data_IF_051756305915
#
_entry.id   IF_051756305915
#
_cell.length_a   1.000
_cell.length_b   1.000
_cell.length_c   1.000
_cell.angle_alpha   90.00
_cell.angle_beta   90.00
_cell.angle_gamma   90.00
#
_symmetry.space_group_name_H-M   'P 1'
#
loop_
_entity.id
_entity.type
_entity.pdbx_description
1 polymer ?
#
# COMPACT_ATOMS: atom_id res chain seq x y z
N UNK A 1 -16.00 -9.65 36.52
CA UNK A 1 -14.78 -9.78 37.70
C UNK A 1 -13.96 -10.21 37.07
N UNK A 2 -12.57 -9.61 36.86
CA UNK A 2 -11.33 -10.02 36.78
C UNK A 2 -10.92 -11.36 37.28
N UNK A 3 -10.59 -12.34 36.91
CA UNK A 3 -9.74 -13.52 37.70
C UNK A 3 -8.32 -13.01 38.30
N UNK A 4 -7.92 -14.09 39.36
CA UNK A 4 -6.52 -13.59 40.23
C UNK A 4 -5.99 -14.80 39.60
N UNK A 5 -4.58 -14.41 39.88
CA UNK A 5 -3.90 -16.01 39.05
C UNK A 5 -3.71 -16.77 39.41
N UNK A 6 -4.38 -17.02 40.95
CA UNK A 6 -4.90 -18.72 41.01
C UNK A 6 -5.53 -19.37 40.77
N UNK A 7 -7.06 -18.25 40.03
CA UNK A 7 -7.94 -18.44 39.31
C UNK A 7 -7.83 -19.28 37.97
N UNK A 8 -7.02 -17.86 37.18
CA UNK A 8 -6.30 -18.66 36.29
C UNK A 8 -5.38 -20.02 35.66
N UNK A 9 -4.52 -19.87 36.69
CA UNK A 9 -3.76 -20.84 36.89
C UNK A 9 -4.91 -22.26 36.88
N UNK A 10 -5.56 -22.38 37.94
CA UNK A 10 -6.59 -23.77 37.69
C UNK A 10 -7.46 -23.79 37.06
N UNK A 11 -8.00 -22.59 35.94
CA UNK A 11 -9.24 -22.89 35.22
C UNK A 11 -8.06 -23.50 33.79
N UNK A 12 -6.52 -23.36 34.07
CA UNK A 12 -5.74 -23.07 32.78
C UNK A 12 -5.00 -24.18 32.40
N UNK A 13 -4.36 -24.26 33.85
CA UNK A 13 -3.05 -25.51 33.51
C UNK A 13 -3.66 -26.81 33.05
N UNK A 14 -2.32 -27.59 31.95
CA UNK A 14 -2.95 -28.46 31.23
C UNK A 14 -3.43 -28.98 30.74
N UNK A 15 -4.04 -27.85 29.70
CA UNK A 15 -4.92 -27.21 28.95
C UNK A 15 -4.53 -26.50 27.88
N UNK A 16 -4.98 -26.88 26.13
CA UNK A 16 -4.08 -26.06 25.22
C UNK A 16 -5.08 -24.97 24.57
N UNK A 17 -4.14 -23.74 25.56
CA UNK A 17 -5.69 -22.50 24.77
C UNK A 17 -5.09 -21.53 23.70
N UNK A 18 -6.21 -21.21 23.23
CA UNK A 18 -6.15 -19.97 21.92
C UNK A 18 -5.94 -18.72 22.90
N UNK A 19 -5.07 -18.12 21.87
CA UNK A 19 -5.53 -16.38 22.20
C UNK A 19 -6.73 -15.96 22.17
N UNK A 20 -6.73 -14.79 23.12
CA UNK A 20 -8.32 -14.15 23.34
C UNK A 20 -9.20 -14.09 22.33
N UNK A 21 -8.62 -14.20 20.75
CA UNK A 21 -10.00 -13.99 19.90
C UNK A 21 -9.92 -15.17 19.08
N UNK A 22 -9.38 -16.21 19.96
CA UNK A 22 -9.24 -17.94 19.06
C UNK A 22 -9.03 -18.61 18.27
N UNK A 23 -7.41 -17.50 17.87
CA UNK A 23 -6.24 -18.32 17.08
C UNK A 23 -5.33 -18.72 18.21
N UNK A 24 -4.28 -19.50 17.55
CA UNK A 24 -3.04 -19.96 17.33
C UNK A 24 -2.92 -20.86 18.59
N UNK A 25 -3.67 -21.61 18.86
CA UNK A 25 -4.31 -22.12 20.35
C UNK A 25 -2.80 -23.28 20.61
N UNK A 26 -2.31 -23.38 21.93
CA UNK A 26 -0.88 -23.70 22.32
C UNK A 26 0.35 -22.87 22.21
N UNK A 27 0.33 -21.66 21.86
CA UNK A 27 1.14 -20.86 21.63
C UNK A 27 1.44 -20.00 23.07
N UNK A 28 2.31 -19.88 23.17
CA UNK A 28 3.11 -19.24 24.46
C UNK A 28 2.65 -17.86 24.71
N UNK A 29 2.33 -16.89 24.01
CA UNK A 29 1.39 -15.70 23.65
C UNK A 29 0.31 -16.07 23.85
N UNK A 30 -0.59 -17.35 23.56
CA UNK A 30 -1.74 -17.25 23.88
C UNK A 30 -2.47 -17.08 25.02
N UNK A 31 -1.09 -18.23 25.78
CA UNK A 31 -1.45 -18.23 27.17
C UNK A 31 -1.54 -17.20 27.51
N UNK A 32 -0.65 -16.38 27.92
CA UNK A 32 -0.23 -14.51 27.97
C UNK A 32 -1.27 -13.65 27.55
N UNK A 33 -1.94 -14.20 26.29
CA UNK A 33 -3.26 -12.99 25.51
C UNK A 33 -4.43 -13.24 26.69
N UNK A 34 -4.43 -15.10 27.25
CA UNK A 34 -5.75 -15.61 28.00
C UNK A 34 -5.67 -14.48 28.92
N UNK A 35 -4.45 -14.65 29.51
CA UNK A 35 -4.28 -14.20 31.03
C UNK A 35 -4.20 -12.71 31.12
N UNK A 36 -3.60 -11.95 30.35
CA UNK A 36 -4.05 -10.14 29.95
C UNK A 36 -5.68 -10.07 29.95
N UNK A 37 -6.40 -10.74 29.28
CA UNK A 37 -7.83 -10.90 28.99
C UNK A 37 -8.37 -11.09 30.46
N UNK A 38 -8.08 -11.97 30.80
CA UNK A 38 -8.68 -12.81 32.43
C UNK A 38 -8.60 -12.20 33.72
N UNK A 39 -7.50 -11.90 33.74
CA UNK A 39 -6.93 -10.69 34.73
C UNK A 39 -6.57 -9.75 35.13
N UNK A 40 -6.80 -8.55 33.57
CA UNK A 40 -6.68 -7.41 33.39
C UNK A 40 -7.56 -6.79 32.77
N UNK A 41 -8.41 -8.01 32.20
CA UNK A 41 -9.99 -7.23 31.88
C UNK A 41 -9.32 -6.37 30.12
N UNK A 42 -8.19 -6.78 29.98
CA UNK A 42 -7.60 -5.93 28.38
C UNK A 42 -8.13 -7.28 27.37
N UNK A 43 -8.33 -6.77 26.43
CA UNK A 43 -8.79 -7.06 25.22
C UNK A 43 -7.19 -7.03 23.51
N UNK A 44 -6.30 -8.42 24.47
CA UNK A 44 -5.44 -8.31 23.49
C UNK A 44 -5.63 -8.81 22.57
N UNK A 45 -5.45 -8.61 21.19
CA UNK A 45 -5.51 -9.05 19.56
C UNK A 45 -4.20 -9.65 19.55
N UNK A 46 -4.29 -9.98 18.04
CA UNK A 46 -2.49 -10.02 17.64
C UNK A 46 -1.67 -9.11 17.60
N UNK A 47 -0.76 -9.25 19.16
CA UNK A 47 0.06 -8.24 19.42
C UNK A 47 1.80 -8.51 19.24
N UNK A 48 1.83 -9.75 18.07
CA UNK A 48 3.30 -10.14 17.59
C UNK A 48 3.21 -11.39 18.14
N UNK A 49 4.96 -11.60 18.14
CA UNK A 49 5.40 -12.74 18.87
C UNK A 49 5.98 -12.22 19.84
N UNK A 50 6.57 -13.31 20.73
CA UNK A 50 7.15 -13.02 22.36
C UNK A 50 7.66 -11.93 22.44
N UNK A 51 8.75 -11.79 21.17
CA UNK A 51 9.96 -10.88 21.39
C UNK A 51 9.30 -9.67 21.07
N UNK A 52 8.21 -9.54 20.52
CA UNK A 52 7.49 -8.10 20.22
C UNK A 52 7.17 -7.34 21.50
N UNK A 53 7.15 -8.72 22.25
CA UNK A 53 6.15 -7.47 23.88
C UNK A 53 7.55 -7.02 24.12
N UNK A 54 8.46 -7.11 23.63
CA UNK A 54 10.39 -6.19 24.85
C UNK A 54 9.91 -5.58 23.50
N UNK A 55 10.74 -5.62 22.38
CA UNK A 55 10.97 -4.65 21.32
C UNK A 55 9.52 -3.47 21.00
N UNK A 56 9.16 -3.67 20.79
CA UNK A 56 8.00 -2.56 20.08
C UNK A 56 6.60 -3.06 20.96
N UNK A 57 5.86 -2.92 22.17
CA UNK A 57 4.93 -3.72 22.94
C UNK A 57 3.84 -2.91 22.38
N UNK A 58 2.54 -4.00 22.49
CA UNK A 58 1.54 -2.66 22.25
C UNK A 58 1.71 -1.60 23.09
N UNK A 59 0.88 -0.87 23.17
CA UNK A 59 0.66 0.38 23.70
C UNK A 59 0.05 0.31 24.86
N UNK A 60 -1.19 -0.69 25.09
CA UNK A 60 -2.07 -1.22 26.11
C UNK A 60 -1.00 -1.56 27.66
N UNK A 61 0.17 -2.55 27.12
CA UNK A 61 1.36 -3.17 28.15
C UNK A 61 1.96 -1.92 29.13
N UNK A 62 2.32 -1.09 28.24
CA UNK A 62 2.90 0.09 29.40
C UNK A 62 2.11 0.50 30.01
N UNK A 63 0.87 0.43 29.80
CA UNK A 63 -0.25 1.21 30.12
C UNK A 63 -0.37 0.52 31.78
N UNK A 64 -0.58 -0.73 31.74
CA UNK A 64 -1.17 -1.39 32.85
C UNK A 64 0.10 -2.39 33.76
N UNK A 65 1.45 -2.26 32.99
CA UNK A 65 2.76 -2.99 33.26
C UNK A 65 3.96 -2.07 33.29
N UNK A 66 4.64 -1.78 34.44
CA UNK A 66 5.71 -1.18 34.41
C UNK A 66 7.12 -2.19 34.02
N UNK A 67 8.36 -1.75 32.80
CA UNK A 67 8.80 -2.81 32.74
C UNK A 67 10.49 -2.06 33.21
N UNK A 68 10.69 -3.81 33.43
CA UNK A 68 11.50 -4.03 34.77
C UNK A 68 12.85 -4.89 33.74
N UNK A 69 14.20 -4.34 33.64
CA UNK A 69 15.11 -5.30 33.06
C UNK A 69 15.34 -6.87 33.93
N UNK A 70 15.79 -7.52 33.23
CA UNK A 70 16.97 -8.77 33.72
C UNK A 70 18.07 -8.67 35.08
N UNK A 71 17.55 -8.69 35.77
CA UNK A 71 18.05 -8.97 37.04
C UNK A 71 17.50 -8.40 38.44
N UNK A 72 16.25 -7.91 38.02
CA UNK A 72 15.34 -7.87 39.39
C UNK A 72 14.56 -8.86 39.65
N UNK A 73 14.33 -9.31 41.27
CA UNK A 73 13.77 -10.57 41.83
C UNK A 73 12.12 -10.35 40.81
N UNK A 74 11.69 -11.96 40.11
CA UNK A 74 10.52 -12.19 39.91
C UNK A 74 9.45 -12.13 40.99
N UNK A 75 8.60 -11.71 40.58
CA UNK A 75 7.01 -11.52 41.48
C UNK A 75 6.27 -12.66 40.86
N UNK A 76 5.09 -12.94 41.66
CA UNK A 76 4.15 -14.01 40.76
C UNK A 76 2.52 -12.71 40.30
N UNK A 77 2.93 -13.11 38.90
CA UNK A 77 1.99 -12.33 38.20
C UNK A 77 2.74 -11.66 37.21
N UNK A 78 4.16 -11.38 37.19
CA UNK A 78 5.01 -10.59 36.18
C UNK A 78 5.00 -11.71 35.04
N UNK A 79 4.82 -10.88 33.97
CA UNK A 79 5.17 -11.46 32.02
C UNK A 79 6.71 -11.40 32.10
N UNK A 80 7.18 -12.34 31.52
CA UNK A 80 8.29 -12.59 31.43
C UNK A 80 8.72 -12.54 29.92
N UNK A 81 9.89 -12.42 29.32
CA UNK A 81 9.96 -12.26 27.57
C UNK A 81 11.70 -12.86 27.92
N UNK A 82 11.68 -13.50 26.73
CA UNK A 82 12.84 -13.90 26.46
C UNK A 82 12.87 -12.98 24.92
N UNK A 83 14.10 -13.55 23.87
CA UNK A 83 14.50 -12.23 23.20
C UNK A 83 14.44 -13.79 22.10
N UNK A 84 14.25 -13.24 20.31
CA UNK A 84 14.93 -14.46 19.35
C UNK A 84 16.03 -14.51 19.00
N UNK A 85 16.75 -15.46 20.02
CA UNK A 85 18.10 -15.89 19.89
C UNK A 85 18.20 -17.09 19.99
N UNK A 86 18.31 -17.43 18.09
CA UNK A 86 18.48 -18.70 17.66
C UNK A 86 19.13 -19.90 18.20
N UNK A 87 20.32 -19.75 18.59
CA UNK A 87 21.00 -20.15 19.75
C UNK A 87 20.78 -20.68 21.16
N UNK A 88 19.64 -19.85 21.34
CA UNK A 88 19.14 -19.69 22.70
C UNK A 88 17.52 -20.24 22.75
N UNK A 89 17.74 -21.93 22.83
CA UNK A 89 16.20 -22.53 22.88
C UNK A 89 14.54 -22.14 22.93
N UNK A 90 14.77 -20.52 22.69
CA UNK A 90 13.62 -19.77 22.23
C UNK A 90 12.63 -19.07 20.73
N UNK A 91 14.38 -19.62 20.05
CA UNK A 91 14.04 -19.49 18.59
C UNK A 91 13.73 -17.84 17.90
N UNK A 92 13.48 -17.49 16.57
CA UNK A 92 13.32 -16.55 16.09
C UNK A 92 11.93 -15.70 16.45
N UNK A 93 10.90 -16.02 16.98
CA UNK A 93 10.11 -15.57 17.58
C UNK A 93 10.38 -14.97 19.75
N UNK A 94 11.24 -15.50 19.89
CA UNK A 94 11.36 -15.05 21.70
C UNK A 94 10.16 -16.36 22.30
N UNK A 95 10.69 -16.35 23.61
CA UNK A 95 9.49 -17.07 24.79
C UNK A 95 8.87 -16.11 25.62
N UNK A 96 7.50 -15.64 26.09
CA UNK A 96 7.19 -15.36 27.07
C UNK A 96 6.30 -16.15 28.13
N UNK A 97 6.31 -15.85 29.34
CA UNK A 97 5.59 -16.68 30.37
C UNK A 97 4.90 -15.36 31.49
N UNK A 98 4.42 -16.84 32.40
CA UNK A 98 4.28 -15.68 33.73
C UNK A 98 4.95 -16.16 34.77
N UNK A 99 5.33 -15.25 35.82
CA UNK A 99 5.89 -16.40 36.70
C UNK A 99 4.62 -16.43 38.00
N UNK A 100 5.05 -17.78 38.23
CA UNK A 100 4.13 -18.49 39.64
C UNK A 100 4.53 -19.44 40.31
N UNK A 101 4.85 -19.09 41.29
CA UNK A 101 5.15 -19.46 42.75
C UNK A 101 6.60 -19.82 42.42
N UNK A 102 7.63 -19.42 41.84
CA UNK A 102 8.96 -19.92 41.29
C UNK A 102 9.32 -20.40 40.39
N UNK A 103 8.13 -20.53 39.42
CA UNK A 103 8.15 -21.17 37.84
C UNK A 103 7.73 -20.19 36.99
N UNK A 104 8.25 -20.51 35.87
CA UNK A 104 7.34 -20.18 34.63
C UNK A 104 6.67 -21.28 34.49
N UNK A 105 5.05 -20.27 34.55
CA UNK A 105 3.71 -20.77 33.78
C UNK A 105 3.49 -20.35 32.34
N UNK A 106 3.76 -21.87 30.77
CA UNK A 106 3.92 -21.18 29.78
C UNK A 106 3.07 -22.04 29.17
N UNK A 107 3.03 -21.83 27.81
CA UNK A 107 2.57 -23.04 26.44
C UNK A 107 3.74 -22.91 25.74
N UNK A 108 3.89 -23.88 25.03
CA UNK A 108 4.83 -24.31 23.67
C UNK A 108 6.28 -24.07 24.29
N UNK A 109 6.53 -24.53 25.65
CA UNK A 109 7.90 -24.43 26.05
C UNK A 109 8.81 -26.16 25.52
N UNK A 110 9.52 -26.25 24.92
CA UNK A 110 10.02 -27.54 24.63
C UNK A 110 9.20 -28.50 23.65
N UNK A 111 7.88 -27.64 23.21
CA UNK A 111 6.94 -28.19 22.32
C UNK A 111 6.04 -28.53 22.97
N UNK A 112 5.71 -28.62 23.85
CA UNK A 112 4.59 -28.93 25.24
C UNK A 112 3.56 -27.77 24.93
N UNK A 113 2.57 -27.67 24.25
CA UNK A 113 1.05 -27.18 23.92
C UNK A 113 0.67 -27.00 24.76
N UNK A 114 0.17 -27.65 25.64
CA UNK A 114 -0.73 -27.52 27.17
C UNK A 114 -0.14 -26.28 27.79
N UNK A 115 -0.94 -25.52 28.80
CA UNK A 115 -0.48 -25.14 29.51
C UNK A 115 0.49 -25.70 31.13
N UNK A 116 1.53 -25.02 31.35
CA UNK A 116 2.35 -26.03 32.24
C UNK A 116 3.51 -25.27 32.86
N UNK A 117 4.38 -25.93 33.78
CA UNK A 117 5.07 -25.14 34.73
C UNK A 117 6.43 -26.04 34.21
N UNK A 118 7.46 -24.66 34.11
CA UNK A 118 8.92 -25.37 33.94
C UNK A 118 9.44 -24.30 34.82
N UNK A 119 10.70 -24.84 35.25
CA UNK A 119 12.27 -24.25 35.51
C UNK A 119 12.52 -23.12 34.87
N UNK A 120 12.75 -21.91 35.58
CA UNK A 120 13.31 -20.69 35.13
C UNK A 120 14.31 -21.04 34.22
N UNK A 121 15.08 -20.34 33.39
CA UNK A 121 16.00 -20.20 32.54
C UNK A 121 16.42 -18.68 32.07
N UNK A 122 17.98 -18.55 32.21
CA UNK A 122 18.27 -17.03 31.77
C UNK A 122 18.71 -16.91 30.64
N UNK A 123 19.23 -17.65 30.18
CA UNK A 123 19.61 -17.89 28.25
C UNK A 123 18.01 -16.73 27.73
N UNK A 124 18.49 -15.89 27.20
CA UNK A 124 18.19 -14.99 26.29
C UNK A 124 17.02 -14.29 27.12
N UNK A 125 16.99 -14.10 28.33
CA UNK A 125 16.29 -13.41 28.68
C UNK A 125 16.54 -12.10 29.17
N UNK A 126 15.48 -11.70 28.59
CA UNK A 126 15.48 -9.86 28.21
C UNK A 126 14.76 -9.27 29.30
N UNK A 127 13.61 -9.17 30.30
CA UNK A 127 13.52 -9.00 31.41
C UNK A 127 12.17 -9.06 31.69
N UNK A 128 10.50 -8.17 32.19
CA UNK A 128 9.84 -8.49 32.64
C UNK A 128 9.07 -7.25 32.68
N UNK A 129 7.57 -7.78 32.44
CA UNK A 129 6.30 -6.49 32.42
C UNK A 129 6.06 -6.90 33.99
N UNK A 130 6.16 -6.30 34.82
CA UNK A 130 5.73 -6.74 36.28
C UNK A 130 4.12 -5.50 36.28
N UNK A 131 3.12 -6.05 36.59
CA UNK A 131 1.33 -5.35 36.83
C UNK A 131 1.74 -4.08 37.49
N UNK A 132 1.49 -2.93 36.85
CA UNK A 132 1.30 -2.40 38.02
C UNK A 132 -0.14 -2.27 38.42
N UNK A 133 0.07 -2.34 39.95
CA UNK A 133 -0.54 -3.37 40.64
C UNK A 133 -2.43 -3.29 39.65
N UNK A 134 -2.81 -4.09 39.17
CA UNK A 134 -4.36 -4.11 38.95
C UNK A 134 -4.04 -5.90 39.87
N UNK A 135 -4.74 -5.90 41.54
CA UNK A 135 -4.88 -7.06 41.73
C UNK A 135 -4.34 -8.32 41.35
N UNK A 136 -3.58 -9.23 41.25
CA UNK A 136 -3.74 -10.01 41.03
C UNK A 136 -3.29 -10.86 42.26
N UNK A 137 -4.35 -11.47 42.74
CA UNK A 137 -4.61 -12.16 44.60
C UNK A 137 -3.42 -13.63 44.67
N UNK A 138 -2.28 -13.09 45.34
CA UNK A 138 -1.76 -14.68 45.59
C UNK A 138 -2.54 -14.39 47.27
N UNK A 139 -3.08 -15.42 47.71
CA UNK A 139 -3.28 -16.52 49.05
C UNK A 139 -2.99 -15.48 50.33
N UNK A 140 -3.54 -15.74 51.63
CA UNK A 140 -4.00 -14.72 52.82
C UNK A 140 -2.52 -15.44 53.56
N UNK A 141 -2.21 -13.86 54.17
CA UNK A 141 -1.44 -14.62 55.63
C UNK A 141 -2.45 -14.89 57.27
N UNK A 142 -1.87 -15.27 58.18
CA UNK A 142 -2.91 -16.15 58.65
C UNK A 142 -3.03 -14.78 59.41
N UNK A 143 -4.73 -15.05 60.63
CA UNK A 143 -5.08 -13.99 61.44
C UNK A 143 -4.45 -14.36 62.76
N UNK A 144 -4.92 -12.50 63.19
CA UNK A 144 -4.28 -11.96 64.02
C UNK A 144 -3.58 -10.58 64.10
N UNK A 145 -4.00 -9.38 64.24
CA UNK A 145 -4.25 -8.50 63.73
C UNK A 145 -3.15 -7.75 62.48
N UNK A 146 -2.62 -8.62 62.13
CA UNK A 146 -1.84 -8.42 60.85
C UNK A 146 -2.41 -8.66 59.78
N UNK A 147 -3.82 -8.03 59.07
CA UNK A 147 -4.29 -8.65 57.81
C UNK A 147 -4.95 -6.79 57.88
N UNK A 148 -4.85 -6.04 58.97
CA UNK A 148 -5.35 -4.79 58.96
C UNK A 148 -4.82 -4.07 57.42
N UNK A 149 -5.17 -2.86 56.55
CA UNK A 149 -3.79 -2.60 55.67
C UNK A 149 -3.46 -1.16 55.76
N UNK A 150 -1.90 -2.13 55.58
CA UNK A 150 -1.20 -0.62 55.88
C UNK A 150 -1.29 0.35 54.83
N UNK A 151 -0.48 2.03 55.23
CA UNK A 151 -0.17 2.53 54.51
C UNK A 151 -0.57 2.45 52.64
N UNK A 152 1.17 1.56 52.55
CA UNK A 152 1.14 0.82 51.88
C UNK A 152 0.36 -0.22 50.95
N UNK A 153 -0.64 -0.85 51.41
CA UNK A 153 -1.28 -1.68 50.53
C UNK A 153 -2.65 -0.81 50.48
N UNK A 154 -3.19 0.06 51.22
CA UNK A 154 -3.58 1.02 50.65
C UNK A 154 -3.81 1.95 49.36
N UNK A 155 -2.15 2.32 49.23
CA UNK A 155 -1.57 2.74 48.32
C UNK A 155 -1.76 2.40 46.85
N UNK A 156 -1.49 1.28 47.34
CA UNK A 156 -1.33 0.23 45.87
C UNK A 156 -2.90 -0.36 45.75
N UNK A 157 -3.79 -0.02 46.47
CA UNK A 157 -5.47 -0.59 46.01
C UNK A 157 -5.87 1.17 45.21
N UNK A 158 -5.74 1.99 45.89
CA UNK A 158 -5.63 3.21 45.28
C UNK A 158 -5.40 3.43 43.75
N UNK A 159 -4.15 3.45 43.79
CA UNK A 159 -3.40 3.76 42.31
C UNK A 159 -4.16 2.20 42.00
N UNK A 160 -3.70 1.33 42.02
CA UNK A 160 -4.84 -0.13 41.14
C UNK A 160 -6.29 0.61 40.77
N UNK A 161 -6.60 0.91 41.12
CA UNK A 161 -8.33 0.99 41.51
C UNK A 161 -8.90 2.40 41.05
N UNK A 162 -8.07 3.56 41.33
CA UNK A 162 -8.45 5.03 40.96
C UNK A 162 -7.46 5.29 40.01
N UNK A 163 -6.60 4.76 39.90
CA UNK A 163 -5.44 5.43 39.32
C UNK A 163 -4.32 7.20 40.04
N UNK A 164 -4.87 6.93 40.82
CA UNK A 164 -3.64 8.17 41.92
C UNK A 164 -3.84 7.75 43.52
N UNK A 165 -3.12 8.33 44.26
CA UNK A 165 -2.66 8.34 45.80
C UNK A 165 -4.00 8.79 46.64
N UNK A 166 -4.13 7.69 47.61
CA UNK A 166 -4.53 8.23 48.90
C UNK A 166 -4.67 9.40 49.53
N UNK A 167 -5.42 9.72 49.61
CA UNK A 167 -5.71 11.13 50.51
C UNK A 167 -6.12 11.24 52.27
N UNK A 168 -5.24 12.27 52.85
CA UNK A 168 -5.75 12.02 54.13
C UNK A 168 -6.98 11.17 54.67
N UNK A 169 -7.95 11.76 54.29
CA UNK A 169 -8.86 11.43 54.84
C UNK A 169 -8.83 9.79 54.46
N UNK A 170 -9.15 9.24 53.16
CA UNK A 170 -8.60 7.85 53.33
C UNK A 170 -7.88 7.04 54.12
N UNK A 171 -6.57 7.85 54.19
CA UNK A 171 -5.80 6.97 55.08
C UNK A 171 -6.03 6.95 56.19
N UNK A 172 -6.60 7.86 57.03
CA UNK A 172 -6.96 8.05 58.18
C UNK A 172 -8.51 6.81 58.54
N UNK A 173 -9.22 6.82 57.81
CA UNK A 173 -10.19 5.95 57.10
C UNK A 173 -10.37 4.76 57.56
N UNK A 174 -9.23 3.86 56.86
CA UNK A 174 -9.33 2.78 55.87
C UNK A 174 -7.87 1.84 57.09
N UNK A 175 -6.52 2.92 56.83
CA UNK A 175 -5.33 1.86 57.81
C UNK A 175 -5.51 1.93 59.01
N UNK A 176 -5.40 0.22 59.39
CA UNK A 176 -5.51 0.35 60.70
C UNK A 176 -6.69 -0.53 60.88
N UNK A 177 -7.94 0.67 60.38
CA UNK A 177 -9.01 -0.16 60.60
C UNK A 177 -9.74 -1.17 59.92
N UNK A 178 -9.36 -1.24 58.60
CA UNK A 178 -9.63 -2.44 58.02
C UNK A 178 -9.00 -3.23 57.43
N UNK A 179 -9.49 -4.62 57.13
CA UNK A 179 -8.77 -5.33 56.10
C UNK A 179 -8.42 -5.34 54.71
N UNK A 180 -7.21 -5.70 54.16
CA UNK A 180 -7.40 -5.30 52.77
C UNK A 180 -8.31 -6.34 52.02
N UNK A 181 -9.06 -6.57 51.83
CA UNK A 181 -10.13 -7.27 51.18
C UNK A 181 -11.39 -6.61 51.40
N UNK A 182 -11.64 -5.69 52.67
CA UNK A 182 -12.45 -5.35 52.67
C UNK A 182 -12.47 -3.47 51.80
N UNK A 183 -11.09 -3.27 52.11
CA UNK A 183 -10.74 -1.87 51.57
C UNK A 183 -10.51 -2.15 49.68
N UNK A 184 -10.48 -3.28 49.61
CA UNK A 184 -10.30 -3.76 47.70
C UNK A 184 -12.03 -3.41 47.33
N UNK A 185 -13.21 -4.20 48.37
CA UNK A 185 -14.32 -4.15 48.06
C UNK A 185 -14.91 -2.97 48.00
N UNK A 186 -14.76 -2.15 49.15
CA UNK A 186 -15.57 -0.76 48.78
C UNK A 186 -14.57 -0.06 48.14
N UNK A 187 -13.71 -0.14 47.37
CA UNK A 187 -13.21 1.15 46.58
C UNK A 187 -13.42 0.55 45.07
N UNK A 188 -13.44 -0.80 45.08
CA UNK A 188 -14.29 -1.46 44.04
C UNK A 188 -16.01 -1.20 43.57
N UNK A 189 -16.89 -0.63 45.14
CA UNK A 189 -17.75 -0.51 44.68
C UNK A 189 -17.83 1.18 44.70
N UNK A 190 -16.95 2.01 44.90
CA UNK A 190 -17.41 3.49 45.04
C UNK A 190 -17.25 3.92 43.75
N UNK A 191 -18.10 5.26 43.89
CA UNK A 191 -18.41 5.99 42.49
C UNK A 191 -17.58 6.64 41.75
N UNK A 192 -16.54 6.59 42.39
CA UNK A 192 -14.52 7.65 42.08
C UNK A 192 -14.58 5.97 41.25
N UNK A 193 -14.09 4.99 41.23
CA UNK A 193 -14.15 4.10 40.50
C UNK A 193 -14.66 4.11 39.11
N UNK A 194 -16.53 4.08 39.67
CA UNK A 194 -17.20 4.16 38.28
C UNK A 194 -16.81 5.05 37.29
N UNK A 195 -16.55 6.62 37.58
CA UNK A 195 -16.13 7.55 37.13
C UNK A 195 -14.92 7.22 36.75
N UNK A 196 -13.90 6.54 37.12
CA UNK A 196 -12.68 6.36 36.95
C UNK A 196 -12.80 5.42 35.53
N UNK A 197 -13.34 4.16 35.68
CA UNK A 197 -13.81 3.65 34.44
C UNK A 197 -14.24 4.07 33.35
N UNK A 198 -15.21 4.70 33.59
CA UNK A 198 -15.90 5.96 32.35
C UNK A 198 -15.14 6.48 31.74
N UNK A 199 -14.00 7.66 32.08
CA UNK A 199 -12.85 8.02 31.66
C UNK A 199 -12.37 6.89 30.79
N UNK A 200 -11.49 5.98 31.23
CA UNK A 200 -10.96 5.37 30.21
C UNK A 200 -11.31 4.54 29.20
N UNK A 201 -12.82 3.89 29.42
CA UNK A 201 -13.37 3.23 28.27
C UNK A 201 -13.42 4.55 27.10
N UNK A 202 -13.53 5.87 27.14
CA UNK A 202 -13.69 7.11 26.68
C UNK A 202 -12.62 7.18 25.31
N UNK A 203 -11.71 7.34 26.17
CA UNK A 203 -9.98 7.11 25.99
C UNK A 203 -9.66 5.83 25.06
N UNK A 204 -10.20 4.57 25.55
CA UNK A 204 -10.06 3.48 24.68
C UNK A 204 -10.61 3.67 23.29
N UNK A 205 -12.22 3.82 23.50
CA UNK A 205 -12.90 4.37 22.24
C UNK A 205 -12.22 5.41 21.35
N UNK A 206 -11.45 6.14 21.79
CA UNK A 206 -11.20 7.15 21.36
C UNK A 206 -9.93 6.96 20.66
N UNK A 207 -9.09 5.71 20.64
CA UNK A 207 -8.04 5.40 20.27
C UNK A 207 -8.21 4.32 19.09
N UNK A 208 -9.33 3.59 19.44
CA UNK A 208 -9.89 2.42 18.47
C UNK A 208 -10.62 3.34 17.50
N UNK A 209 -10.99 4.26 17.21
CA UNK A 209 -11.19 5.15 16.39
C UNK A 209 -10.30 5.49 15.68
N UNK A 210 -9.33 6.43 16.22
CA UNK A 210 -8.14 6.64 15.66
C UNK A 210 -7.58 5.90 14.65
N UNK A 211 -7.20 4.97 15.38
CA UNK A 211 -6.86 2.73 14.61
C UNK A 211 -7.71 2.56 13.23
N UNK A 212 -9.06 2.73 13.25
CA UNK A 212 -9.21 2.55 12.18
C UNK A 212 -9.86 3.30 11.12
N UNK A 213 -9.79 4.97 11.51
CA UNK A 213 -9.54 5.82 10.38
C UNK A 213 -7.86 5.58 10.16
N UNK A 214 -7.18 5.48 10.99
CA UNK A 214 -5.79 5.43 10.02
C UNK A 214 -5.67 3.97 9.28
N UNK A 215 -6.04 3.12 9.45
CA UNK A 215 -6.21 1.87 8.67
C UNK A 215 -7.13 2.02 7.28
N UNK A 216 -8.04 3.32 7.06
CA UNK A 216 -8.77 3.44 6.21
C UNK A 216 -7.71 4.09 5.30
N UNK A 217 -7.12 5.66 5.94
CA UNK A 217 -5.86 6.14 5.04
C UNK A 217 -4.79 5.36 4.33
N UNK A 218 -4.64 4.16 5.11
CA UNK A 218 -3.79 3.34 4.22
C UNK A 218 -4.15 2.66 3.17
N UNK A 219 -5.42 2.30 3.82
CA UNK A 219 -5.76 1.65 2.20
C UNK A 219 -6.10 2.31 0.99
N UNK A 220 -6.43 3.30 1.41
CA UNK A 220 -6.55 4.64 1.04
C UNK A 220 -5.35 5.02 -0.21
N UNK A 221 -4.37 5.57 0.70
CA UNK A 221 -3.10 5.53 0.02
C UNK A 221 -2.54 4.43 -0.99
N UNK A 222 -2.89 2.95 -0.95
CA UNK A 222 -2.13 2.02 -1.54
C UNK A 222 -3.13 1.81 -2.84
N UNK A 223 -4.16 2.41 -2.60
CA UNK A 223 -5.24 2.32 -3.88
C UNK A 223 -4.85 3.88 -4.80
N UNK A 224 -4.25 4.68 -4.44
CA UNK A 224 -3.75 5.80 -5.25
C UNK A 224 -2.16 5.30 -6.10
N UNK A 225 -2.03 4.76 -5.02
CA UNK A 225 0.02 4.25 -5.32
C UNK A 225 -0.56 3.36 -6.45
N UNK A 226 -1.20 2.38 -6.45
CA UNK A 226 -1.86 1.39 -7.70
C UNK A 226 -1.84 2.12 -8.96
N UNK A 227 -2.77 2.86 -8.73
CA UNK A 227 -3.43 4.19 -9.80
C UNK A 227 -2.16 5.03 -10.70
N UNK A 228 -1.23 5.37 -9.68
CA UNK A 228 -0.25 6.12 -10.48
C UNK A 228 0.49 4.79 -10.78
N UNK A 229 1.00 3.97 -10.85
CA UNK A 229 1.85 3.01 -11.63
C UNK A 229 1.30 2.92 -12.69
N UNK A 230 -0.07 2.54 -12.72
CA UNK A 230 -0.71 2.66 -13.93
C UNK A 230 -0.76 3.32 -15.19
N UNK A 231 -0.39 4.91 -14.59
CA UNK A 231 -0.39 6.09 -15.02
C UNK A 231 0.81 5.83 -15.77
N UNK A 232 2.12 5.88 -14.87
CA UNK A 232 3.55 5.54 -15.38
C UNK A 232 3.58 4.72 -16.51
N UNK A 233 2.75 3.71 -16.41
CA UNK A 233 3.00 2.68 -17.83
C UNK A 233 2.53 3.26 -18.94
N UNK A 234 1.02 3.39 -18.86
CA UNK A 234 0.89 4.67 -20.29
C UNK A 234 1.14 5.86 -20.57
N UNK A 235 2.15 6.46 -19.28
CA UNK A 235 2.81 7.31 -20.19
C UNK A 235 4.24 6.81 -20.89
N UNK A 236 4.58 5.82 -20.67
CA UNK A 236 5.73 5.13 -21.42
C UNK A 236 5.09 4.45 -22.80
N UNK A 237 3.91 3.91 -22.90
CA UNK A 237 3.80 3.28 -24.06
C UNK A 237 3.31 4.49 -24.78
N UNK A 238 2.73 5.43 -24.48
CA UNK A 238 2.51 6.46 -25.26
C UNK A 238 4.13 7.23 -25.55
N UNK A 239 4.86 6.86 -25.26
CA UNK A 239 6.03 7.80 -25.28
C UNK A 239 7.03 6.99 -26.43
N UNK A 240 6.84 5.24 -26.42
CA UNK A 240 6.91 4.56 -27.86
C UNK A 240 6.60 4.94 -28.96
N UNK A 241 4.89 5.12 -28.44
CA UNK A 241 4.16 5.37 -29.58
C UNK A 241 4.42 6.60 -30.71
N UNK A 242 4.93 7.65 -29.66
CA UNK A 242 5.14 8.66 -30.49
C UNK A 242 6.71 8.91 -31.09
N UNK A 243 7.24 8.22 -30.33
CA UNK A 243 8.68 7.77 -31.04
C UNK A 243 8.57 7.23 -32.17
N UNK A 244 7.79 6.42 -32.30
CA UNK A 244 7.57 5.24 -33.77
C UNK A 244 6.80 6.08 -34.65
N UNK A 245 5.84 7.05 -34.05
CA UNK A 245 5.39 7.97 -35.86
C UNK A 245 5.93 9.03 -35.69
N UNK A 246 7.33 9.41 -34.98
CA UNK A 246 7.96 10.42 -35.05
C UNK A 246 9.03 9.86 -36.32
N UNK A 247 9.36 8.50 -36.71
CA UNK A 247 10.30 7.84 -37.41
C UNK A 247 9.35 7.74 -38.65
N UNK A 248 8.34 7.19 -38.67
CA UNK A 248 7.69 7.28 -39.75
C UNK A 248 7.46 8.43 -40.66
N UNK A 249 7.37 9.65 -39.69
CA UNK A 249 7.02 10.71 -40.42
C UNK A 249 8.53 10.97 -41.38
N UNK A 250 9.65 11.29 -40.77
CA UNK A 250 10.95 11.06 -41.29
C UNK A 250 10.94 10.52 -42.54
N UNK A 251 10.86 9.31 -42.30
CA UNK A 251 10.52 8.08 -43.48
C UNK A 251 9.76 8.49 -45.13
N UNK A 252 9.02 9.42 -44.52
CA UNK A 252 8.18 9.86 -45.27
C UNK A 252 8.24 11.04 -45.68
N UNK A 253 9.08 12.07 -45.34
CA UNK A 253 9.79 13.33 -45.81
C UNK A 253 10.54 12.56 -46.74
N UNK A 254 11.54 11.79 -46.02
CA UNK A 254 12.73 11.25 -47.05
C UNK A 254 12.09 10.99 -48.81
N UNK A 255 11.11 9.76 -48.08
CA UNK A 255 10.31 9.55 -49.82
C UNK A 255 9.93 10.66 -50.77
N UNK A 256 9.01 11.73 -49.64
CA UNK A 256 8.55 13.01 -50.39
C UNK A 256 10.03 13.80 -51.07
N UNK A 257 11.08 13.87 -50.66
CA UNK A 257 12.37 14.65 -51.02
C UNK A 257 12.70 13.69 -52.50
N UNK A 258 12.91 12.47 -52.07
CA UNK A 258 13.35 11.62 -53.19
C UNK A 258 12.36 12.15 -54.37
N UNK A 259 11.32 11.49 -54.28
CA UNK A 259 9.96 11.99 -55.58
C UNK A 259 10.07 13.04 -55.80
N UNK A 260 10.15 14.39 -55.38
CA UNK A 260 10.25 15.64 -55.67
C UNK A 260 11.97 15.85 -56.61
N UNK A 261 12.68 15.06 -56.49
CA UNK A 261 14.04 15.15 -57.07
C UNK A 261 13.76 14.44 -58.97
N UNK A 262 13.02 13.08 -58.75
CA UNK A 262 12.66 12.54 -59.92
C UNK A 262 11.92 12.99 -60.77
N UNK A 263 10.72 13.95 -59.87
CA UNK A 263 9.57 15.03 -60.85
C UNK A 263 10.71 16.39 -60.79
N UNK A 264 11.97 16.74 -60.36
CA UNK A 264 12.38 17.44 -61.12
C UNK A 264 13.46 17.15 -62.44
N UNK A 265 13.99 15.89 -62.61
CA UNK A 265 14.85 15.27 -63.51
C UNK A 265 13.81 14.96 -64.81
N UNK A 266 12.57 14.94 -64.41
CA UNK A 266 11.13 14.20 -65.66
C UNK A 266 11.00 15.89 -66.43
N UNK A 267 11.03 17.10 -65.49
CA UNK A 267 10.69 18.16 -66.21
C UNK A 267 11.84 18.59 -67.11
N UNK A 268 13.12 18.73 -66.24
CA UNK A 268 14.20 18.76 -67.20
C UNK A 268 13.80 18.07 -68.66
N UNK A 269 14.71 16.76 -68.57
CA UNK A 269 13.83 15.72 -69.40
C UNK A 269 12.73 16.40 -70.65
N UNK A 270 11.67 16.73 -69.75
CA UNK A 270 10.61 17.39 -70.85
C UNK A 270 11.46 18.58 -71.77
N UNK A 271 11.39 19.24 -70.68
CA UNK A 271 12.00 20.66 -71.53
C UNK A 271 13.03 20.38 -72.76
N UNK A 272 13.87 19.35 -72.46
CA UNK A 272 14.82 19.15 -73.44
C UNK A 272 14.28 18.32 -74.80
N UNK A 273 13.23 17.82 -74.74
CA UNK A 273 12.53 16.96 -75.92
C UNK A 273 12.04 18.26 -76.36
N UNK A 274 11.01 18.93 -75.62
CA UNK A 274 10.71 20.00 -76.15
C UNK A 274 11.38 21.14 -77.46
N UNK A 275 12.50 21.25 -76.59
CA UNK A 275 13.52 22.28 -77.41
C UNK A 275 14.01 21.73 -78.76
N UNK A 276 14.34 20.37 -78.60
CA UNK A 276 14.42 19.38 -79.60
C UNK A 276 13.38 19.25 -80.63
N UNK A 277 11.97 19.24 -80.23
CA UNK A 277 10.57 18.95 -81.07
C UNK A 277 10.89 21.00 -81.84
N UNK A 278 11.09 21.32 -81.21
CA UNK A 278 11.12 22.51 -81.64
C UNK A 278 12.00 23.27 -82.70
N UNK A 279 12.92 22.77 -82.77
CA UNK A 279 14.56 22.54 -83.86
C UNK A 279 14.37 21.94 -84.94
N UNK A 280 13.24 20.64 -84.91
CA UNK A 280 13.04 19.78 -85.52
C UNK A 280 12.17 20.96 -86.41
N UNK A 281 11.06 20.83 -86.07
CA UNK A 281 9.85 22.00 -86.71
C UNK A 281 10.12 23.58 -87.60
N UNK A 282 11.83 24.05 -86.79
CA UNK A 282 12.10 24.66 -87.93
C UNK A 282 13.03 24.07 -88.74
N UNK A 283 13.51 23.06 -88.84
CA UNK A 283 14.02 22.06 -90.20
C UNK A 283 13.45 21.96 -91.26
N UNK A 284 12.15 21.57 -90.62
CA UNK A 284 10.68 21.34 -91.55
C UNK A 284 10.61 22.24 -92.69
N UNK A 285 10.11 23.82 -91.59
CA UNK A 285 9.91 25.31 -92.21
C UNK A 285 10.85 25.24 -93.31
N UNK A 286 12.23 24.92 -92.76
CA UNK A 286 13.50 25.37 -94.17
C UNK A 286 12.86 24.73 -95.39
N UNK A 287 13.24 23.44 -95.21
CA UNK A 287 13.04 22.71 -96.09
C UNK A 287 11.84 23.05 -97.30
N UNK A 288 10.49 23.26 -96.68
CA UNK A 288 9.57 23.24 -97.17
C UNK A 288 9.51 24.88 -97.79
N UNK A 289 10.22 26.03 -97.56
CA UNK A 289 10.87 26.86 -98.04
C UNK A 289 11.90 26.59 -99.29
N UNK A 290 12.89 25.87 -99.13
CA UNK A 290 13.56 25.48 -100.61
C UNK A 290 12.66 24.85 -101.37
N UNK A 291 11.44 24.18 -101.02
CA UNK A 291 11.03 23.24 -102.15
C UNK A 291 9.54 24.21 -102.89
N UNK A 292 10.06 25.99 -102.75
CA UNK A 292 9.00 26.29 -103.74
C UNK A 292 9.29 26.36 -104.89
N UNK A 293 8.40 25.84 -106.12
CA UNK A 293 8.70 25.81 -107.12
C UNK A 293 8.88 27.37 -107.76
N UNK A 294 9.86 27.36 -108.80
CA UNK A 294 9.97 29.07 -109.74
C UNK A 294 9.11 29.32 -110.21
N UNK A 295 8.46 30.55 -110.49
CA UNK A 295 7.45 31.19 -111.30
C UNK A 295 7.44 30.96 -112.54
N UNK A 296 6.46 30.23 -113.05
CA UNK A 296 6.32 29.96 -114.42
C UNK A 296 5.07 30.88 -114.44
N UNK A 297 4.98 32.15 -115.46
CA UNK A 297 4.28 32.62 -116.11
C UNK A 297 2.77 31.90 -116.65
N UNK A 298 1.45 32.37 -116.07
CA UNK A 298 0.35 31.76 -116.67
C UNK A 298 0.03 32.89 -117.62
N UNK A 299 -0.87 31.80 -118.60
CA UNK A 299 -1.60 32.28 -120.09
C UNK A 299 -3.20 31.88 -119.47
N UNK A 300 -4.36 32.28 -119.61
CA UNK A 300 -5.31 32.14 -120.09
C UNK A 300 -6.09 31.28 -119.41
N UNK A 301 -7.34 32.34 -118.91
CA UNK A 301 -8.65 32.79 -118.52
C UNK A 301 -9.73 31.34 -117.99
N UNK A 302 -9.70 32.34 -116.75
CA UNK A 302 -11.25 31.72 -116.18
C UNK A 302 -12.77 31.42 -116.34
N UNK A 303 -13.87 30.74 -115.80
CA UNK A 303 -14.69 30.81 -114.58
C UNK A 303 -15.60 29.78 -113.59
N UNK A 304 -16.40 29.90 -112.89
CA UNK A 304 -16.45 29.39 -111.66
C UNK A 304 -17.51 28.34 -111.32
N UNK A 305 -17.89 27.87 -110.08
CA UNK A 305 -18.48 28.15 -109.00
C UNK A 305 -18.66 28.14 -107.91
N UNK A 306 -19.33 29.33 -106.90
CA UNK A 306 -19.06 29.02 -105.56
C UNK A 306 -19.40 27.98 -104.53
N UNK A 307 -18.55 27.36 -103.06
CA UNK A 307 -19.55 27.57 -102.27
C UNK A 307 -18.52 27.68 -100.83
N UNK A 308 -19.21 28.12 -99.67
CA UNK A 308 -19.04 28.27 -98.25
C UNK A 308 -18.57 27.45 -97.74
N UNK A 309 -17.07 27.13 -97.19
CA UNK A 309 -17.60 25.84 -96.03
C UNK A 309 -17.04 26.95 -95.00
N UNK A 310 -17.68 26.59 -93.90
CA UNK A 310 -17.17 26.55 -91.90
C UNK A 310 -16.11 25.97 -91.62
N UNK A 311 -15.35 26.43 -90.59
CA UNK A 311 -14.33 25.86 -89.85
C UNK A 311 -14.93 25.25 -89.16
N UNK A 312 -13.76 23.98 -88.66
CA UNK A 312 -14.22 22.90 -88.07
C UNK A 312 -14.59 23.25 -86.69
N UNK A 313 -15.42 22.49 -85.60
CA UNK A 313 -15.12 23.35 -83.56
C UNK A 313 -13.84 22.81 -83.58
N UNK A 314 -13.06 23.84 -82.65
CA UNK A 314 -12.05 23.50 -81.55
C UNK A 314 -12.81 22.31 -80.95
N UNK A 315 -12.23 21.47 -80.85
CA UNK A 315 -12.08 20.28 -79.61
C UNK A 315 -11.67 20.68 -78.57
N UNK A 316 -11.93 20.38 -77.56
CA UNK A 316 -11.07 21.17 -75.96
C UNK A 316 -9.80 20.27 -75.83
N UNK A 317 -9.14 20.78 -75.50
CA UNK A 317 -8.14 19.68 -74.93
C UNK A 317 -8.28 18.86 -74.41
N UNK A 318 -8.21 17.54 -74.33
CA UNK A 318 -8.32 16.03 -73.57
C UNK A 318 -7.82 16.64 -72.09
N UNK A 319 -8.39 16.62 -70.92
CA UNK A 319 -7.84 16.89 -69.66
C UNK A 319 -7.05 15.20 -69.27
N UNK A 320 -6.08 15.71 -68.95
CA UNK A 320 -5.58 14.35 -68.51
C UNK A 320 -5.69 13.53 -67.29
N UNK A 321 -6.24 12.46 -67.56
CA UNK A 321 -6.76 11.59 -66.83
C UNK A 321 -6.22 11.75 -65.58
N UNK A 322 -4.98 11.53 -65.77
CA UNK A 322 -3.77 11.65 -64.66
C UNK A 322 -3.83 12.54 -63.28
N UNK A 323 -4.22 13.41 -63.50
CA UNK A 323 -4.94 14.63 -62.14
C UNK A 323 -6.12 14.66 -61.28
N UNK A 324 -6.99 13.67 -62.04
CA UNK A 324 -8.23 12.98 -61.39
C UNK A 324 -7.86 11.66 -60.62
N UNK A 325 -7.11 11.16 -61.03
CA UNK A 325 -6.45 9.97 -60.46
C UNK A 325 -5.54 10.14 -59.32
N UNK A 326 -5.33 11.49 -58.83
CA UNK A 326 -4.20 11.65 -57.56
C UNK A 326 -4.98 12.50 -56.55
N UNK A 327 -6.23 13.08 -57.28
CA UNK A 327 -7.19 13.88 -56.07
C UNK A 327 -8.03 12.75 -55.75
N UNK A 328 -8.71 11.85 -56.30
CA UNK A 328 -9.34 10.35 -55.71
C UNK A 328 -8.41 9.44 -55.08
N UNK A 329 -6.86 9.58 -54.68
CA UNK A 329 -6.69 8.62 -54.44
C UNK A 329 -5.96 9.48 -52.64
N UNK A 330 -5.96 10.81 -53.00
CA UNK A 330 -5.81 11.55 -51.66
C UNK A 330 -7.15 11.93 -51.25
N UNK A 331 -8.34 11.58 -51.28
CA UNK A 331 -9.43 12.02 -51.30
C UNK A 331 -10.22 10.26 -50.05
N UNK A 332 -9.47 8.94 -51.13
CA UNK A 332 -9.39 8.04 -50.37
C UNK A 332 -8.86 7.51 -49.41
N UNK A 333 -7.17 8.61 -48.99
CA UNK A 333 -6.34 8.33 -48.07
C UNK A 333 -6.99 8.73 -46.87
N UNK A 334 -7.76 10.11 -46.57
CA UNK A 334 -8.23 10.82 -45.68
C UNK A 334 -9.06 10.48 -45.36
N UNK A 335 -10.00 9.41 -45.86
CA UNK A 335 -11.32 8.72 -45.60
C UNK A 335 -10.84 7.37 -44.46
N UNK A 336 -9.51 7.08 -44.45
CA UNK A 336 -9.22 5.73 -44.15
C UNK A 336 -8.84 5.66 -42.66
N UNK A 337 -8.33 7.28 -42.50
CA UNK A 337 -7.80 7.69 -40.67
C UNK A 337 -8.38 8.76 -39.93
N UNK A 338 -9.92 8.62 -40.25
CA UNK A 338 -10.64 9.11 -39.46
C UNK A 338 -11.49 8.27 -38.72
#
# INVERSE_FOLDING_TARGET
MAKTLDQFYNDTIGKAWPNYQGGYQGECVSLVSQYLAQCFDMQPGAWGNAVDYWTNPNPAIPVAFDRLPAGTTAQDGDILVWGDDVGNWTGPYGHIAIWYHGKIYDQNFAGRRTAGLDAFFSQGYLGKWRPKIKTIATQPSQGGDTDMITNAGLNAIYWAYLGREPDQGAIDHYVGHYTVDFVADDILASEERQQYMAGRVTVAQQQAQTAADLAAAKTQLATEQSKSVGLVKNVADLTAQLSAANEDVKQAESIASDDAGKIHDLTVKLDAANKAVAAANATIQQLEAADKPVPTKPTGTVVPPTSQATNPPLTPPKTSTWLTTVVDWLVSALRRNG
#
